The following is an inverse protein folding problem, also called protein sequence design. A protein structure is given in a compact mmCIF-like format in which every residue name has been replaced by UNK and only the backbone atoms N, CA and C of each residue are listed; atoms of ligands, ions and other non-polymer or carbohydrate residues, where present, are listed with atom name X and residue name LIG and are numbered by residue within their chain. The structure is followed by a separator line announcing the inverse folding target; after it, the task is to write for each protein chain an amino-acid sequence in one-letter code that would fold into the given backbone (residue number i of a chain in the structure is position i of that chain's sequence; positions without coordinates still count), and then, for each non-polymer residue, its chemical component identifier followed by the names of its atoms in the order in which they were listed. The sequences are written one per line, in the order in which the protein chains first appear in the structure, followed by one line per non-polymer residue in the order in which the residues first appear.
data_IF_075151763037
#
_entry.id   IF_075151763037
#
_cell.length_a   1.000
_cell.length_b   1.000
_cell.length_c   1.000
_cell.angle_alpha   90.00
_cell.angle_beta   90.00
_cell.angle_gamma   90.00
#
_symmetry.space_group_name_H-M   'P 1'
#
loop_
_entity.id
_entity.type
_entity.pdbx_description
1 polymer ?
#
# COMPACT_ATOMS: atom_id res chain seq x y z
N UNK A 1 44.46 41.98 -3.51
CA UNK A 1 44.51 41.35 -5.36
C UNK A 1 44.41 39.79 -4.40
N UNK A 2 45.37 39.39 -4.45
CA UNK A 2 45.82 37.86 -3.53
C UNK A 2 44.89 37.31 -2.53
N UNK A 3 44.35 38.29 -1.25
CA UNK A 3 43.77 37.80 -0.84
C UNK A 3 41.98 37.85 -0.58
N UNK A 4 41.91 38.69 -1.90
CA UNK A 4 40.03 39.33 -1.83
C UNK A 4 39.98 37.62 -2.37
N UNK A 5 41.04 37.13 -3.21
CA UNK A 5 40.60 35.81 -4.64
C UNK A 5 40.61 34.99 -3.28
N UNK A 6 40.94 34.75 -2.33
CA UNK A 6 41.35 33.34 -1.53
C UNK A 6 40.39 33.67 -1.07
N UNK A 7 40.10 34.68 -0.15
CA UNK A 7 38.20 34.82 0.40
C UNK A 7 37.08 34.31 -0.61
N UNK A 8 37.35 34.81 -1.70
CA UNK A 8 35.81 34.03 -2.71
C UNK A 8 36.26 32.87 -2.78
N UNK A 9 37.41 32.00 -3.30
CA UNK A 9 37.19 31.29 -3.43
C UNK A 9 36.97 29.56 -2.18
N UNK A 10 37.37 30.58 -0.94
CA UNK A 10 36.72 29.83 0.37
C UNK A 10 35.33 29.60 0.68
N UNK A 11 35.05 31.38 0.23
CA UNK A 11 33.53 31.50 0.36
C UNK A 11 32.74 30.29 -0.76
N UNK A 12 33.33 29.72 -1.80
CA UNK A 12 33.01 29.09 -2.83
C UNK A 12 32.61 27.86 -2.28
N UNK A 13 34.06 27.69 -1.72
CA UNK A 13 34.17 26.02 -1.19
C UNK A 13 33.20 25.73 0.21
N UNK A 14 32.64 26.37 0.58
CA UNK A 14 31.87 26.52 1.71
C UNK A 14 30.31 26.20 1.45
N UNK A 15 30.14 27.09 0.48
CA UNK A 15 28.68 27.21 -0.04
C UNK A 15 28.65 25.49 -0.61
N UNK A 16 29.49 25.01 -1.51
CA UNK A 16 29.66 23.96 -2.47
C UNK A 16 29.47 22.77 -1.36
N UNK A 17 29.70 23.13 0.18
CA UNK A 17 29.54 21.96 1.49
C UNK A 17 27.98 21.78 2.14
N UNK A 18 28.01 23.09 1.86
CA UNK A 18 26.47 23.19 2.74
C UNK A 18 25.19 23.08 1.59
N UNK A 19 25.71 23.20 0.30
CA UNK A 19 24.66 22.93 -1.08
C UNK A 19 24.05 21.04 -1.01
N UNK A 20 25.86 20.08 -0.80
CA UNK A 20 25.63 18.86 -0.41
C UNK A 20 24.86 18.38 0.68
N UNK A 21 25.34 19.04 1.90
CA UNK A 21 24.42 18.92 2.74
C UNK A 21 23.03 19.23 2.61
N UNK A 22 22.38 20.00 2.06
CA UNK A 22 20.76 20.24 1.66
C UNK A 22 20.54 19.21 0.82
N UNK A 23 21.15 18.87 -0.09
CA UNK A 23 20.79 17.40 -0.88
C UNK A 23 20.87 16.33 -0.24
N UNK A 24 21.66 15.97 0.49
CA UNK A 24 21.50 14.43 1.34
C UNK A 24 20.42 14.65 2.31
N UNK A 25 20.46 16.08 3.11
CA UNK A 25 18.97 16.01 4.15
C UNK A 25 17.90 16.12 3.47
N UNK A 26 17.49 16.32 2.17
CA UNK A 26 16.21 16.52 1.57
C UNK A 26 16.26 14.67 1.12
N UNK A 27 17.09 14.03 0.64
CA UNK A 27 17.71 12.51 0.53
C UNK A 27 16.94 11.77 1.77
N UNK A 28 17.39 12.00 2.55
CA UNK A 28 17.45 11.23 4.04
C UNK A 28 16.15 11.36 4.42
N UNK A 29 15.55 12.47 4.59
CA UNK A 29 13.91 12.95 4.73
C UNK A 29 12.84 12.42 3.58
N UNK A 30 13.22 11.89 2.60
CA UNK A 30 12.86 11.44 1.94
C UNK A 30 12.53 9.69 1.65
N UNK A 31 13.78 9.34 2.25
CA UNK A 31 13.57 7.87 2.48
C UNK A 31 13.20 7.72 3.96
N UNK A 32 13.28 8.39 4.87
CA UNK A 32 12.24 8.31 6.65
C UNK A 32 10.93 8.33 5.91
N UNK A 33 10.25 8.96 4.63
CA UNK A 33 9.02 9.03 4.47
C UNK A 33 8.56 7.94 4.31
N UNK A 34 9.79 7.27 3.02
CA UNK A 34 8.98 6.19 2.21
C UNK A 34 9.02 5.11 3.26
N UNK A 35 10.24 5.05 3.93
CA UNK A 35 10.31 4.09 4.88
C UNK A 35 8.83 3.96 6.11
N UNK A 36 8.50 4.94 6.75
CA UNK A 36 7.37 4.75 7.72
C UNK A 36 5.94 4.68 6.98
N UNK A 37 5.90 4.92 5.48
CA UNK A 37 4.66 4.35 4.67
C UNK A 37 4.58 3.29 4.12
N UNK A 38 6.08 2.43 3.91
CA UNK A 38 6.21 0.86 3.66
C UNK A 38 6.14 0.26 5.03
N UNK A 39 6.59 0.48 5.85
CA UNK A 39 6.01 -0.35 7.54
C UNK A 39 4.68 0.02 8.18
N UNK A 40 3.96 1.12 7.42
CA UNK A 40 2.56 1.31 7.71
C UNK A 40 1.58 0.66 6.74
N UNK A 41 1.93 0.54 5.59
CA UNK A 41 1.39 -0.61 4.71
C UNK A 41 1.25 -2.19 4.77
N UNK A 42 2.59 -2.27 5.17
CA UNK A 42 3.40 -4.05 5.66
C UNK A 42 2.24 -4.31 6.97
N UNK A 43 1.85 -3.29 7.64
CA UNK A 43 1.29 -3.62 9.20
C UNK A 43 -0.55 -3.67 8.42
N UNK A 44 -0.80 -2.91 7.71
CA UNK A 44 -2.20 -2.69 7.25
C UNK A 44 -2.59 -3.92 6.70
N UNK A 45 -1.54 -4.26 5.77
CA UNK A 45 -1.67 -5.50 5.04
C UNK A 45 -1.82 -6.55 5.39
N UNK A 46 -1.00 -6.70 6.69
CA UNK A 46 -0.81 -7.92 7.93
C UNK A 46 -2.45 -7.99 8.63
N UNK A 47 -3.15 -6.70 9.02
CA UNK A 47 -4.00 -6.91 9.72
C UNK A 47 -5.15 -7.15 8.88
N UNK A 48 -5.30 -6.64 7.94
CA UNK A 48 -6.36 -6.79 6.54
C UNK A 48 -6.56 -8.68 6.26
N UNK A 49 -5.22 -9.04 6.16
CA UNK A 49 -4.84 -10.69 5.97
C UNK A 49 -6.16 -11.38 7.39
N UNK A 50 -5.55 -10.87 8.36
CA UNK A 50 -5.93 -11.50 9.89
C UNK A 50 -7.49 -11.34 9.75
N UNK A 51 -8.18 -10.20 9.29
CA UNK A 51 -9.51 -9.65 9.06
C UNK A 51 -9.77 -10.75 8.19
N UNK A 52 -9.60 -10.80 7.31
CA UNK A 52 -10.05 -11.81 5.98
C UNK A 52 -10.12 -12.97 6.60
N UNK A 53 -9.07 -13.94 6.90
CA UNK A 53 -9.18 -15.25 7.67
C UNK A 53 -9.89 -15.38 8.39
N UNK A 54 -9.99 -14.42 9.35
CA UNK A 54 -11.13 -14.59 10.70
C UNK A 54 -12.34 -14.59 9.87
N UNK A 55 -12.79 -13.69 8.83
CA UNK A 55 -14.31 -13.45 7.97
C UNK A 55 -14.32 -14.95 7.56
N UNK A 56 -13.60 -15.34 6.88
CA UNK A 56 -13.39 -16.95 5.96
C UNK A 56 -13.84 -18.00 6.80
N UNK A 57 -13.52 -17.80 8.51
CA UNK A 57 -13.43 -18.75 9.40
C UNK A 57 -14.71 -19.03 9.40
N UNK A 58 -15.50 -17.50 10.22
CA UNK A 58 -17.15 -17.39 10.74
C UNK A 58 -17.64 -17.94 9.46
N UNK A 59 -17.71 -17.51 8.30
CA UNK A 59 -18.43 -17.53 6.95
C UNK A 59 -18.53 -19.53 7.02
N UNK A 60 -17.00 -20.44 7.34
CA UNK A 60 -17.58 -21.85 7.51
C UNK A 60 -18.16 -22.23 8.30
N UNK A 61 -17.98 -21.66 9.64
CA UNK A 61 -18.74 -22.17 11.19
C UNK A 61 -19.88 -21.67 10.38
N UNK A 62 -20.51 -20.49 10.31
CA UNK A 62 -22.29 -20.05 10.02
C UNK A 62 -22.65 -21.04 8.87
N UNK A 63 -22.25 -21.27 7.71
CA UNK A 63 -22.30 -22.31 6.56
C UNK A 63 -22.58 -23.67 7.27
N UNK A 64 -21.27 -24.38 8.41
CA UNK A 64 -21.48 -25.63 9.41
C UNK A 64 -22.49 -25.65 10.24
N UNK A 65 -22.99 -24.70 10.92
CA UNK A 65 -24.33 -24.37 11.94
C UNK A 65 -25.23 -24.42 10.96
N UNK A 66 -25.69 -24.30 9.93
CA UNK A 66 -26.83 -24.02 8.79
C UNK A 66 -26.91 -25.17 8.45
N UNK A 67 -25.93 -26.24 7.74
CA UNK A 67 -25.90 -27.56 7.60
C UNK A 67 -26.12 -28.76 8.64
N UNK A 68 -25.75 -28.53 9.77
CA UNK A 68 -26.67 -29.23 10.98
C UNK A 68 -27.75 -28.94 11.39
N UNK A 69 -28.31 -27.53 11.09
CA UNK A 69 -29.43 -27.44 11.73
C UNK A 69 -30.68 -27.71 10.53
N UNK A 70 -30.21 -27.60 9.37
CA UNK A 70 -30.82 -28.38 7.96
C UNK A 70 -31.02 -29.86 8.43
N UNK A 71 -29.91 -30.15 9.01
CA UNK A 71 -30.57 -32.03 9.06
C UNK A 71 -30.82 -32.46 9.89
N UNK A 72 -30.86 -31.26 10.95
CA UNK A 72 -31.92 -31.71 12.08
C UNK A 72 -33.14 -31.62 11.53
N UNK A 73 -33.85 -30.66 11.37
CA UNK A 73 -35.10 -30.15 10.72
C UNK A 73 -35.43 -31.66 9.69
N UNK A 74 -34.41 -31.94 8.88
CA UNK A 74 -34.80 -33.03 7.99
C UNK A 74 -35.47 -34.12 8.99
N UNK A 75 -34.32 -34.93 9.93
CA UNK A 75 -34.73 -35.71 10.79
C UNK A 75 -35.91 -36.17 11.51
N UNK A 76 -36.01 -34.81 11.92
CA UNK A 76 -37.33 -34.38 12.76
C UNK A 76 -39.11 -34.54 11.60
N UNK A 77 -38.74 -34.57 10.29
CA UNK A 77 -39.78 -34.19 9.13
C UNK A 77 -40.51 -35.71 9.46
N UNK A 78 -41.67 -35.34 9.81
CA UNK A 78 -42.90 -36.73 9.94
C UNK A 78 -43.54 -36.76 8.15
N UNK A 79 -43.12 -35.85 7.21
CA UNK A 79 -43.78 -36.13 6.20
C UNK A 79 -43.24 -37.37 5.43
N UNK A 80 -41.73 -37.58 5.85
CA UNK A 80 -41.12 -38.52 5.28
C UNK A 80 -41.40 -39.68 5.96
N UNK A 81 -42.07 -40.87 5.33
CA UNK A 81 -42.14 -41.89 5.74
C UNK A 81 -41.29 -43.19 5.43
N UNK A 82 -40.64 -42.77 4.14
CA UNK A 82 -39.63 -43.96 4.03
C UNK A 82 -38.00 -43.59 4.36
N UNK A 83 -37.34 -44.52 4.97
CA UNK A 83 -35.96 -44.42 5.09
C UNK A 83 -35.07 -43.94 3.96
N UNK A 84 -35.42 -44.50 2.83
CA UNK A 84 -34.81 -44.19 1.37
C UNK A 84 -34.98 -43.21 0.75
N UNK A 85 -36.20 -42.35 1.08
CA UNK A 85 -36.93 -41.59 0.52
C UNK A 85 -35.99 -40.23 1.21
N UNK A 86 -35.72 -40.74 3.08
CA UNK A 86 -35.21 -39.59 3.66
C UNK A 86 -33.96 -39.56 3.50
N UNK A 87 -32.95 -40.85 3.15
CA UNK A 87 -31.30 -40.73 2.63
C UNK A 87 -31.35 -40.08 1.42
N UNK A 88 -32.02 -40.16 0.32
CA UNK A 88 -32.31 -39.40 -1.07
C UNK A 88 -32.25 -37.71 -0.75
N UNK A 89 -33.51 -37.32 0.27
CA UNK A 89 -33.33 -35.91 0.51
C UNK A 89 -32.27 -35.56 1.49
N UNK A 90 -31.87 -36.41 1.86
CA UNK A 90 -30.29 -35.37 2.95
C UNK A 90 -29.02 -35.39 2.10
N UNK A 91 -29.11 -36.84 0.99
CA UNK A 91 -27.97 -36.56 -0.14
C UNK A 91 -28.07 -35.30 -0.64
N UNK A 92 -29.24 -35.04 -1.68
CA UNK A 92 -29.77 -33.73 -2.58
C UNK A 92 -29.22 -32.54 -1.50
N UNK A 93 -30.08 -32.37 -0.34
CA UNK A 93 -29.69 -31.32 0.88
C UNK A 93 -28.44 -31.04 0.58
N UNK A 94 -27.34 -31.85 0.96
CA UNK A 94 -26.10 -31.90 1.35
C UNK A 94 -25.44 -31.38 -0.10
N UNK A 95 -25.87 -32.31 -1.41
CA UNK A 95 -25.25 -31.83 -2.59
C UNK A 95 -25.51 -30.08 -2.64
N UNK A 96 -26.87 -29.57 -2.48
CA UNK A 96 -27.13 -28.22 -2.58
C UNK A 96 -26.32 -27.04 -1.78
N UNK A 97 -26.42 -27.62 -0.91
CA UNK A 97 -25.77 -26.94 0.63
C UNK A 97 -24.43 -26.43 0.18
N UNK A 98 -23.63 -27.41 0.22
CA UNK A 98 -22.19 -27.69 -0.55
C UNK A 98 -22.20 -26.81 -2.23
N UNK A 99 -23.04 -26.62 -2.67
CA UNK A 99 -22.44 -25.72 -4.41
C UNK A 99 -22.87 -24.27 -3.87
N UNK A 100 -23.61 -23.92 -2.63
CA UNK A 100 -23.70 -22.83 -2.48
C UNK A 100 -22.49 -22.38 -1.50
N UNK A 101 -21.83 -23.26 -0.83
CA UNK A 101 -20.70 -22.75 0.02
C UNK A 101 -19.53 -22.82 -0.90
N UNK A 102 -19.79 -23.36 -1.55
CA UNK A 102 -18.28 -23.17 -2.87
C UNK A 102 -18.12 -21.65 -3.77
N UNK A 103 -19.91 -21.54 -4.31
CA UNK A 103 -19.91 -20.00 -4.39
C UNK A 103 -19.75 -19.12 -3.89
N UNK A 104 -20.22 -19.25 -2.55
CA UNK A 104 -19.93 -17.99 -1.58
C UNK A 104 -18.67 -17.73 -1.55
N UNK A 105 -17.73 -18.99 -0.93
CA UNK A 105 -16.28 -18.81 -0.75
C UNK A 105 -15.51 -18.57 -1.77
N UNK A 106 -16.23 -19.03 -2.90
CA UNK A 106 -15.15 -18.55 -4.65
C UNK A 106 -15.72 -16.61 -4.13
N UNK A 107 -16.29 -16.64 -4.26
CA UNK A 107 -16.86 -15.09 -4.33
C UNK A 107 -16.30 -14.61 -3.06
N UNK A 108 -16.27 -14.90 -1.59
CA UNK A 108 -15.52 -14.51 -1.02
C UNK A 108 -13.49 -13.71 -1.32
N UNK A 109 -13.10 -15.22 -1.77
CA UNK A 109 -11.62 -15.14 -2.28
C UNK A 109 -11.60 -14.42 -3.05
N UNK A 110 -12.27 -13.65 -4.22
CA UNK A 110 -12.34 -13.45 -5.73
C UNK A 110 -12.37 -11.95 -5.15
N UNK A 111 -13.16 -11.35 -3.95
CA UNK A 111 -13.04 -9.89 -3.43
C UNK A 111 -12.17 -9.45 -2.11
N UNK A 112 -11.74 -10.75 -1.76
CA UNK A 112 -10.31 -10.54 -1.07
C UNK A 112 -9.01 -9.76 -1.40
N UNK A 113 -9.33 -10.51 -2.77
CA UNK A 113 -8.11 -11.09 -3.22
C UNK A 113 -8.22 -9.24 -4.12
N UNK A 114 -9.20 -8.74 -4.95
CA UNK A 114 -9.51 -7.52 -5.37
C UNK A 114 -9.08 -6.60 -4.56
N UNK A 115 -9.70 -6.62 -3.07
CA UNK A 115 -9.18 -5.58 -2.42
C UNK A 115 -7.72 -5.74 -1.69
N UNK A 116 -6.93 -6.81 -1.45
CA UNK A 116 -5.60 -6.22 -1.50
C UNK A 116 -5.10 -5.71 -2.64
N UNK A 117 -5.27 -6.35 -3.87
CA UNK A 117 -4.73 -5.84 -5.23
C UNK A 117 -4.65 -4.14 -5.15
N UNK A 118 -6.33 -3.98 -4.66
CA UNK A 118 -6.72 -2.02 -4.99
C UNK A 118 -5.78 -1.41 -3.69
N UNK A 119 -5.34 -2.40 -2.30
CA UNK A 119 -4.43 -1.63 -1.75
C UNK A 119 -3.02 -1.05 -2.10
N UNK A 120 -2.47 -2.72 -2.65
CA UNK A 120 -1.28 -2.64 -3.18
C UNK A 120 -0.96 -1.35 -4.26
N UNK A 121 -1.73 -1.16 -4.95
CA UNK A 121 -2.20 -0.50 -5.90
C UNK A 121 -2.10 1.08 -5.85
N UNK A 122 -2.55 1.23 -4.44
CA UNK A 122 -2.83 2.70 -3.74
C UNK A 122 -1.49 3.21 -2.97
N UNK A 123 -0.94 2.08 -2.55
CA UNK A 123 0.67 1.81 -2.04
C UNK A 123 1.63 2.48 -3.53
N UNK A 124 1.36 1.86 -4.26
CA UNK A 124 2.48 2.24 -5.36
C UNK A 124 2.22 3.63 -5.98
N UNK A 125 1.31 4.22 -6.25
CA UNK A 125 0.82 5.40 -6.37
C UNK A 125 1.36 6.32 -5.73
N UNK A 126 1.56 5.59 -4.25
CA UNK A 126 2.12 7.01 -2.64
C UNK A 126 3.41 6.49 -3.00
N UNK A 127 4.17 5.85 -3.28
CA UNK A 127 5.48 5.47 -3.44
C UNK A 127 5.80 6.40 -4.90
N UNK A 128 5.10 6.35 -6.01
CA UNK A 128 5.80 6.92 -6.75
C UNK A 128 5.20 8.31 -6.75
N UNK A 129 4.58 9.02 -6.13
CA UNK A 129 4.17 10.82 -5.45
C UNK A 129 5.60 10.72 -4.75
N UNK A 130 6.15 10.23 -3.73
CA UNK A 130 7.15 10.53 -3.03
C UNK A 130 8.47 10.53 -3.37
N UNK A 131 8.55 9.85 -4.38
CA UNK A 131 10.11 9.86 -5.39
C UNK A 131 9.72 11.18 -6.68
N UNK A 132 8.67 11.45 -6.92
CA UNK A 132 8.93 12.41 -7.98
C UNK A 132 8.16 14.02 -6.87
N UNK A 133 8.31 14.00 -5.76
CA UNK A 133 8.39 15.18 -4.72
C UNK A 133 9.88 15.42 -4.38
N UNK A 134 10.53 14.07 -4.03
CA UNK A 134 11.91 14.01 -3.88
C UNK A 134 12.76 14.99 -4.81
N UNK A 135 12.35 14.53 -6.67
CA UNK A 135 13.13 15.01 -7.54
C UNK A 135 12.85 16.38 -7.77
N UNK A 136 11.46 17.09 -7.78
CA UNK A 136 10.92 18.42 -7.06
C UNK A 136 11.98 19.11 -6.14
N UNK A 137 11.90 18.53 -5.61
CA UNK A 137 13.30 19.14 -4.25
C UNK A 137 14.08 19.48 -4.62
N UNK A 138 14.84 18.13 -5.03
CA UNK A 138 16.18 18.79 -5.59
C UNK A 138 16.64 19.30 -6.86
N UNK A 139 15.30 19.18 -7.60
CA UNK A 139 15.75 20.25 -8.86
C UNK A 139 15.23 21.56 -8.67
N UNK A 140 14.42 22.18 -7.59
CA UNK A 140 14.12 23.03 -7.04
C UNK A 140 15.31 23.71 -6.23
N UNK A 141 16.28 22.98 -5.76
CA UNK A 141 17.50 23.47 -5.18
C UNK A 141 18.52 23.92 -5.97
N UNK A 142 18.99 22.95 -7.48
CA UNK A 142 19.33 23.37 -8.09
C UNK A 142 18.79 24.55 -9.37
N UNK A 143 17.37 25.16 -9.02
CA UNK A 143 17.39 26.26 -9.55
C UNK A 143 17.79 27.27 -8.60
N UNK A 144 17.80 27.10 -7.20
CA UNK A 144 18.52 28.26 -6.37
C UNK A 144 19.72 28.39 -6.49
N UNK A 145 20.36 27.50 -6.74
CA UNK A 145 21.87 27.51 -7.12
C UNK A 145 21.85 28.00 -8.46
N UNK A 146 21.50 28.01 -9.51
CA UNK A 146 21.77 28.47 -10.78
C UNK A 146 21.29 29.75 -10.56
N UNK A 147 19.87 30.42 -10.14
CA UNK A 147 19.60 31.92 -9.76
C UNK A 147 20.68 32.44 -9.00
N UNK A 148 21.48 31.79 -8.06
CA UNK A 148 22.72 32.76 -7.38
C UNK A 148 24.04 33.15 -7.97
N UNK A 149 24.24 32.21 -8.87
CA UNK A 149 25.14 31.75 -9.64
C UNK A 149 25.14 33.43 -10.81
N UNK A 150 23.49 33.68 -11.67
CA UNK A 150 23.15 34.56 -12.61
C UNK A 150 23.62 35.84 -11.95
N UNK A 151 23.12 36.09 -10.23
CA UNK A 151 23.26 36.96 -10.02
C UNK A 151 24.91 37.56 -9.50
N UNK A 152 25.26 36.61 -9.67
CA UNK A 152 27.08 37.12 -9.16
C UNK A 152 28.14 37.18 -10.13
N UNK A 153 27.56 37.42 -11.25
CA UNK A 153 28.33 37.96 -12.42
C UNK A 153 29.03 39.40 -12.00
N UNK A 154 30.01 39.92 -11.75
CA UNK A 154 30.78 41.46 -11.96
C UNK A 154 30.43 41.43 -13.10
N UNK A 155 29.31 42.89 -13.67
CA UNK A 155 29.41 43.35 -14.57
C UNK A 155 30.80 44.04 -14.37
N UNK A 156 31.71 43.01 -15.63
CA UNK A 156 33.04 44.00 -15.67
C UNK A 156 32.63 45.66 -16.74
N UNK A 157 32.45 47.09 -15.67
CA UNK A 157 32.56 47.75 -16.43
C UNK A 157 33.36 48.33 -17.18
N UNK A 158 33.35 48.04 -18.42
CA UNK A 158 34.80 48.49 -19.35
C UNK A 158 34.18 50.03 -19.58
N UNK A 159 34.45 50.80 -18.82
CA UNK A 159 34.27 52.24 -18.52
C UNK A 159 35.72 52.71 -19.77
N UNK A 160 35.54 53.21 -20.77
CA UNK A 160 36.35 53.40 -21.74
C UNK A 160 36.29 55.13 -21.53
#
# INVERSE_FOLDING_TARGET
MAESERSYEDAKRRAGVELERCRSHIRKEFEQRRKRSEESYKAEMEAMRKKLDKRLNDLEQAQTDLAVTKFRRLSMDQSIRSRQEREKKMREMNKSSKEVFDKERKRFSVGAEQLMEQKMQEHRELMHKLAVQEAKALERLEEIVASIHADGQPTRSTSR
#
